data_IF_367872078953
#
_entry.id   IF_367872078953
#
_cell.length_a   1.000
_cell.length_b   1.000
_cell.length_c   1.000
_cell.angle_alpha   90.00
_cell.angle_beta   90.00
_cell.angle_gamma   90.00
#
_symmetry.space_group_name_H-M   'P 1'
#
loop_
_entity.id
_entity.type
_entity.pdbx_description
1 polymer ?
#
# COMPACT_ATOMS: atom_id res chain seq x y z
N UNK A 1 -19.64 0.16 13.00
CA UNK A 1 -20.07 0.04 12.27
C UNK A 1 -21.64 0.09 12.99
N UNK A 2 -22.35 0.81 12.07
CA UNK A 2 -23.67 0.93 12.25
C UNK A 2 -24.32 -0.28 12.02
N UNK A 3 -25.30 -0.67 12.50
CA UNK A 3 -26.05 -2.40 12.00
C UNK A 3 -26.52 -2.66 11.16
N UNK A 4 -27.03 -1.21 9.90
CA UNK A 4 -27.11 -1.04 9.00
C UNK A 4 -26.65 -1.59 7.58
N UNK A 5 -24.67 -1.55 8.17
CA UNK A 5 -24.26 -1.88 7.46
C UNK A 5 -23.69 -3.13 7.29
N UNK A 6 -24.15 -3.95 8.66
CA UNK A 6 -23.93 -5.54 8.82
C UNK A 6 -24.89 -6.19 7.74
N UNK A 7 -26.02 -5.60 7.74
CA UNK A 7 -27.35 -5.96 7.03
C UNK A 7 -27.26 -5.71 6.00
N UNK A 8 -26.48 -5.31 5.07
CA UNK A 8 -26.44 -4.38 3.35
C UNK A 8 -25.25 -5.59 3.21
N UNK A 9 -24.14 -5.98 4.05
CA UNK A 9 -23.15 -6.62 4.01
C UNK A 9 -23.50 -8.06 4.00
N UNK A 10 -24.73 -8.63 4.65
CA UNK A 10 -25.49 -9.95 4.60
C UNK A 10 -26.33 -10.35 3.17
N UNK A 11 -27.09 -8.55 2.81
CA UNK A 11 -28.03 -8.72 1.59
C UNK A 11 -27.34 -9.03 0.25
N UNK A 12 -25.77 -8.39 0.31
CA UNK A 12 -24.63 -8.08 -0.82
C UNK A 12 -24.05 -9.64 -0.73
N UNK A 13 -24.16 -10.44 0.31
CA UNK A 13 -22.96 -11.92 0.03
C UNK A 13 -21.67 -10.85 0.48
N UNK A 14 -21.08 -10.37 1.15
CA UNK A 14 -19.74 -9.47 1.53
C UNK A 14 -19.29 -10.19 2.85
N UNK A 15 -17.77 -10.36 2.19
CA UNK A 15 -16.93 -10.92 3.61
C UNK A 15 -16.86 -9.94 4.55
N UNK A 16 -17.17 -9.67 5.92
CA UNK A 16 -16.34 -9.34 6.38
C UNK A 16 -15.58 -9.70 7.42
N UNK A 17 -14.32 -8.86 8.14
CA UNK A 17 -13.52 -8.72 8.98
C UNK A 17 -13.84 -7.38 9.78
N UNK A 18 -14.09 -8.49 10.93
CA UNK A 18 -14.75 -7.08 11.99
C UNK A 18 -13.98 -7.25 12.92
N UNK A 19 -13.31 -5.81 13.40
CA UNK A 19 -11.93 -5.62 13.94
C UNK A 19 -12.36 -4.26 15.69
N UNK A 20 -12.19 -4.82 16.62
CA UNK A 20 -11.83 -3.92 17.67
C UNK A 20 -10.82 -2.39 17.77
N UNK A 21 -10.73 -1.53 18.00
CA UNK A 21 -10.30 -0.53 17.90
C UNK A 21 -8.86 -0.75 18.25
N UNK A 22 -7.88 -1.89 18.71
CA UNK A 22 -7.04 -2.01 19.57
C UNK A 22 -5.79 -2.12 18.73
N UNK A 23 -5.29 -0.45 18.30
CA UNK A 23 -4.34 -0.11 17.16
C UNK A 23 -3.30 0.38 17.97
N UNK A 24 -2.00 0.43 16.65
CA UNK A 24 -0.50 1.47 16.96
C UNK A 24 0.19 0.69 18.29
N UNK A 25 -0.02 1.19 19.89
CA UNK A 25 0.30 0.98 20.60
C UNK A 25 -0.27 0.56 21.95
N UNK A 26 0.20 -0.60 22.70
CA UNK A 26 -0.12 -1.58 23.65
C UNK A 26 0.10 -0.53 25.11
N UNK A 27 -1.22 -0.20 26.15
CA UNK A 27 -1.05 0.69 27.09
C UNK A 27 -1.08 -0.07 28.20
N UNK A 28 -0.23 -0.75 29.07
CA UNK A 28 0.23 -2.08 29.58
C UNK A 28 -0.51 -1.39 30.87
N UNK A 29 -1.73 -0.84 31.04
CA UNK A 29 -2.76 -0.81 32.21
C UNK A 29 -3.78 -1.84 32.48
N UNK A 30 -4.36 -2.23 33.65
CA UNK A 30 -5.05 -3.22 34.05
C UNK A 30 -6.70 -2.96 32.91
N UNK A 31 -6.51 -1.29 33.54
CA UNK A 31 -7.98 -0.55 32.71
C UNK A 31 -7.96 -0.89 31.20
N UNK A 32 -7.04 -0.90 30.02
CA UNK A 32 -6.84 -0.36 29.29
C UNK A 32 -6.98 -2.56 28.24
N UNK A 33 -6.63 -3.14 29.21
CA UNK A 33 -6.78 -4.58 28.96
C UNK A 33 -8.14 -4.84 29.24
N UNK A 34 -8.67 -4.87 29.77
CA UNK A 34 -9.72 -5.21 30.69
C UNK A 34 -11.16 -4.61 29.40
N UNK A 35 -10.82 -2.99 28.97
CA UNK A 35 -11.69 -2.40 27.66
C UNK A 35 -11.43 -2.97 26.38
N UNK A 36 -10.16 -3.66 26.00
CA UNK A 36 -9.79 -4.02 24.71
C UNK A 36 -10.91 -5.58 25.08
N UNK A 37 -10.84 -6.20 26.16
CA UNK A 37 -11.97 -7.31 26.16
C UNK A 37 -13.43 -7.33 26.36
N UNK A 38 -13.82 -6.04 26.99
CA UNK A 38 -15.30 -5.61 27.35
C UNK A 38 -15.38 -5.27 25.65
N UNK A 39 -14.94 -4.63 24.35
CA UNK A 39 -14.97 -4.11 23.06
C UNK A 39 -14.69 -5.65 22.49
N UNK A 40 -14.39 -6.49 22.14
CA UNK A 40 -14.22 -7.71 21.62
C UNK A 40 -15.72 -8.58 22.14
N UNK A 41 -15.51 -8.70 23.43
CA UNK A 41 -17.18 -8.97 23.94
C UNK A 41 -18.83 -8.37 22.97
N UNK A 42 -18.29 -7.30 23.31
CA UNK A 42 -19.51 -6.29 22.93
C UNK A 42 -20.02 -6.56 21.59
N UNK A 43 -18.43 -6.56 20.77
CA UNK A 43 -18.80 -6.54 18.89
C UNK A 43 -19.09 -8.51 18.75
N UNK A 44 -18.54 -9.19 19.09
CA UNK A 44 -19.46 -10.50 19.17
C UNK A 44 -20.62 -10.41 19.28
N UNK A 45 -20.89 -10.61 20.48
CA UNK A 45 -22.12 -10.14 21.47
C UNK A 45 -23.49 -9.69 20.47
N UNK A 46 -23.35 -7.99 20.20
CA UNK A 46 -23.96 -7.35 19.06
C UNK A 46 -23.86 -8.11 17.59
N UNK A 47 -22.69 -9.02 17.28
CA UNK A 47 -22.94 -9.03 15.83
C UNK A 47 -23.19 -10.41 15.76
N UNK A 48 -23.05 -11.18 16.23
CA UNK A 48 -22.81 -13.02 16.04
C UNK A 48 -23.70 -13.16 15.34
N UNK A 49 -24.96 -12.70 15.13
CA UNK A 49 -25.91 -13.33 13.75
C UNK A 49 -25.67 -12.85 12.72
N UNK A 50 -24.60 -12.33 12.44
CA UNK A 50 -24.67 -11.59 10.78
C UNK A 50 -23.83 -12.61 10.12
N UNK A 51 -24.21 -13.39 8.94
CA UNK A 51 -23.15 -14.54 8.27
C UNK A 51 -22.33 -13.63 7.29
N UNK A 52 -22.30 -12.56 7.04
CA UNK A 52 -21.64 -11.60 6.41
C UNK A 52 -20.14 -12.01 6.83
N UNK A 53 -19.91 -11.92 8.40
CA UNK A 53 -18.91 -11.41 9.48
C UNK A 53 -18.60 -12.88 9.41
N UNK A 54 -16.78 -13.22 8.91
CA UNK A 54 -16.50 -14.31 8.70
C UNK A 54 -14.95 -14.23 9.56
N UNK A 55 -14.80 -13.14 10.29
CA UNK A 55 -13.17 -13.37 10.77
C UNK A 55 -13.66 -12.02 11.82
N UNK A 56 -12.81 -12.22 13.43
CA UNK A 56 -13.07 -11.23 14.12
C UNK A 56 -11.53 -10.28 13.98
N UNK A 57 -11.00 -9.21 14.36
CA UNK A 57 -10.08 -8.62 14.38
C UNK A 57 -9.64 -8.63 15.62
N UNK A 58 -8.68 -9.06 16.25
CA UNK A 58 -8.40 -8.29 17.93
C UNK A 58 -7.34 -7.83 17.74
N UNK A 59 -6.22 -7.02 16.61
CA UNK A 59 -5.61 -6.20 16.59
C UNK A 59 -5.21 -5.53 15.06
N UNK A 60 -4.59 -4.15 15.13
CA UNK A 60 -4.20 -3.67 14.64
C UNK A 60 -2.65 -2.67 14.47
N UNK A 61 -1.34 -3.32 13.71
CA UNK A 61 -0.08 -2.84 13.95
C UNK A 61 0.31 -1.76 15.35
N UNK A 62 -0.64 -3.34 15.99
CA UNK A 62 0.00 -2.51 17.78
C UNK A 62 1.37 -2.43 18.48
N UNK A 63 2.42 -2.98 16.95
CA UNK A 63 3.05 -3.15 17.36
C UNK A 63 4.32 -2.01 17.29
N UNK A 64 3.56 -0.66 17.06
CA UNK A 64 4.38 0.22 16.33
C UNK A 64 5.39 0.66 17.82
N UNK A 65 5.20 0.47 18.94
CA UNK A 65 5.90 0.93 20.13
C UNK A 65 6.82 -0.85 20.05
N UNK A 66 6.86 -1.50 21.27
CA UNK A 66 7.50 -2.73 20.98
C UNK A 66 6.58 -4.26 21.23
N UNK A 67 6.84 -5.23 20.90
CA UNK A 67 6.62 -6.52 21.18
C UNK A 67 7.21 -6.69 22.58
N UNK A 68 5.64 -7.05 23.65
CA UNK A 68 5.86 -7.10 25.00
C UNK A 68 5.33 -8.63 25.64
N UNK A 69 5.88 -9.48 26.27
CA UNK A 69 5.08 -10.29 27.26
C UNK A 69 3.57 -10.09 27.25
N UNK A 70 3.54 -8.82 27.98
CA UNK A 70 2.23 -8.39 28.24
C UNK A 70 0.88 -8.38 26.82
N UNK A 71 1.86 -7.73 26.09
CA UNK A 71 1.20 -7.48 24.54
C UNK A 71 0.92 -8.67 24.13
N UNK A 72 1.73 -9.90 23.66
CA UNK A 72 1.56 -11.16 23.59
C UNK A 72 0.03 -11.84 24.12
N UNK A 73 0.14 -11.67 25.57
CA UNK A 73 -0.74 -12.57 26.42
C UNK A 73 -2.51 -11.77 25.97
N UNK A 74 -2.20 -10.80 26.08
CA UNK A 74 -3.41 -9.74 26.19
C UNK A 74 -4.24 -10.46 24.40
N UNK A 75 -3.49 -10.32 23.43
CA UNK A 75 -3.96 -11.12 22.20
C UNK A 75 -4.55 -12.26 22.18
N UNK A 76 -3.63 -13.25 23.41
CA UNK A 76 -3.96 -14.63 23.45
C UNK A 76 -5.64 -14.46 24.34
N UNK A 77 -5.89 -13.48 25.44
CA UNK A 77 -7.07 -13.74 25.57
C UNK A 77 -7.77 -12.78 24.85
N UNK A 78 -7.79 -12.04 24.10
CA UNK A 78 -8.88 -12.07 23.06
C UNK A 78 -9.02 -12.96 22.15
N UNK A 79 -8.09 -13.73 21.85
CA UNK A 79 -8.64 -15.08 20.51
C UNK A 79 -9.22 -15.96 21.67
N UNK A 80 -8.75 -15.99 22.57
CA UNK A 80 -9.56 -16.92 23.64
C UNK A 80 -10.96 -17.04 23.92
N UNK A 81 -11.28 -15.73 24.22
CA UNK A 81 -12.09 -15.08 24.40
C UNK A 81 -13.46 -14.99 23.07
N UNK A 82 -12.19 -14.74 21.81
CA UNK A 82 -13.24 -15.10 20.29
C UNK A 82 -13.95 -16.33 20.68
N UNK A 83 -13.04 -17.49 20.63
CA UNK A 83 -13.42 -19.03 20.31
C UNK A 83 -14.10 -19.56 21.28
N UNK A 84 -14.69 -18.84 22.46
CA UNK A 84 -15.01 -19.30 23.73
C UNK A 84 -16.79 -18.22 23.19
N UNK A 85 -16.55 -17.43 22.91
CA UNK A 85 -17.54 -16.38 22.34
C UNK A 85 -18.59 -17.06 20.77
N UNK A 86 -18.00 -18.04 20.00
CA UNK A 86 -18.08 -18.16 18.91
C UNK A 86 -16.94 -18.83 17.91
N UNK A 87 -16.79 -20.09 18.44
CA UNK A 87 -16.09 -21.65 18.09
C UNK A 87 -16.39 -21.55 16.42
N UNK A 88 -17.29 -20.55 15.50
CA UNK A 88 -17.35 -20.70 14.31
C UNK A 88 -16.63 -19.96 13.15
N UNK A 89 -15.94 -18.95 13.79
CA UNK A 89 -15.33 -17.68 13.11
C UNK A 89 -13.78 -18.03 13.45
N UNK A 90 -13.41 -17.62 12.59
CA UNK A 90 -11.64 -17.64 12.73
C UNK A 90 -11.06 -16.54 13.22
N UNK A 91 -10.11 -16.26 13.84
CA UNK A 91 -9.42 -14.84 14.75
C UNK A 91 -8.47 -14.61 13.49
N UNK A 92 -8.47 -13.42 13.99
CA UNK A 92 -7.12 -12.77 12.83
C UNK A 92 -6.63 -11.43 13.27
N UNK A 93 -5.29 -10.96 12.63
CA UNK A 93 -5.03 -9.34 13.43
C UNK A 93 -3.86 -9.25 12.14
N UNK A 94 -3.63 -7.89 12.33
CA UNK A 94 -3.12 -7.40 10.94
C UNK A 94 -1.67 -6.58 11.42
N UNK A 95 -0.51 -6.99 10.93
CA UNK A 95 0.83 -6.50 11.36
C UNK A 95 1.51 -5.89 10.63
N UNK A 96 2.72 -5.21 10.85
CA UNK A 96 3.12 -4.26 10.23
C UNK A 96 4.16 -5.35 9.53
N UNK A 97 4.86 -4.77 7.97
CA UNK A 97 6.28 -5.55 7.33
C UNK A 97 7.02 -6.00 8.57
N UNK A 98 7.74 -4.99 9.46
CA UNK A 98 8.16 -5.00 9.93
C UNK A 98 8.53 -5.87 11.47
N UNK A 99 7.46 -6.49 11.38
CA UNK A 99 7.31 -7.76 12.35
C UNK A 99 7.66 -8.90 12.08
N UNK A 100 9.07 -9.72 13.19
CA UNK A 100 9.79 -10.72 12.82
C UNK A 100 8.90 -12.07 12.67
N UNK A 101 9.07 -12.55 11.32
CA UNK A 101 8.30 -13.47 10.55
C UNK A 101 8.16 -14.93 11.88
N UNK A 102 9.13 -14.92 12.57
CA UNK A 102 8.68 -16.07 13.68
C UNK A 102 8.07 -15.49 15.13
N UNK A 103 7.81 -14.04 15.11
CA UNK A 103 7.27 -13.50 16.18
C UNK A 103 6.20 -14.23 16.78
N UNK A 104 6.21 -14.34 18.21
CA UNK A 104 4.78 -15.15 18.38
C UNK A 104 3.68 -14.32 18.32
N UNK A 105 3.51 -13.28 17.80
CA UNK A 105 2.19 -12.61 17.29
C UNK A 105 2.04 -13.52 16.32
N UNK A 106 2.55 -13.60 15.18
CA UNK A 106 2.03 -14.71 14.34
C UNK A 106 1.49 -16.01 14.64
N UNK A 107 1.68 -16.36 15.70
CA UNK A 107 0.98 -17.44 16.14
C UNK A 107 -0.38 -17.23 17.25
N UNK A 108 -0.26 -16.53 17.16
CA UNK A 108 -1.80 -16.43 18.47
C UNK A 108 -3.10 -16.37 17.65
N UNK A 109 -3.39 -15.98 15.95
CA UNK A 109 -4.41 -16.32 16.08
C UNK A 109 -4.70 -17.26 14.55
N UNK A 110 -5.78 -18.00 14.57
CA UNK A 110 -6.23 -18.98 13.38
C UNK A 110 -4.96 -18.06 11.81
N UNK A 111 -5.40 -16.84 11.61
CA UNK A 111 -5.15 -16.91 9.91
C UNK A 111 -4.12 -14.69 10.55
N UNK A 112 -3.35 -15.02 9.77
CA UNK A 112 -2.15 -13.36 9.71
C UNK A 112 -2.02 -12.50 8.65
N UNK A 113 -2.02 -11.53 8.99
CA UNK A 113 -2.28 -10.76 7.68
C UNK A 113 -1.59 -9.31 8.09
N UNK A 114 -0.44 -8.73 7.14
CA UNK A 114 0.02 -7.87 7.09
C UNK A 114 -0.70 -6.47 6.26
N UNK A 115 -0.47 -5.12 6.51
CA UNK A 115 -0.37 -3.83 6.29
C UNK A 115 1.04 -3.91 5.32
N UNK A 116 0.83 -3.43 3.95
CA UNK A 116 2.11 -3.11 3.32
C UNK A 116 1.93 -1.98 2.47
N UNK A 117 2.81 -1.42 2.65
CA UNK A 117 3.13 -0.01 1.98
C UNK A 117 4.67 -0.08 1.22
N UNK A 118 4.82 -0.89 0.81
CA UNK A 118 6.37 -0.57 -0.01
C UNK A 118 5.48 -0.21 -1.19
N UNK A 119 6.75 1.44 -1.47
CA UNK A 119 6.33 1.53 -2.94
C UNK A 119 5.19 2.96 -2.48
N UNK A 120 5.00 3.34 -1.37
CA UNK A 120 4.17 4.30 -1.14
C UNK A 120 4.76 5.11 0.47
N UNK A 121 5.00 4.60 1.68
CA UNK A 121 6.10 5.40 2.49
C UNK A 121 7.25 5.56 2.34
N UNK A 122 7.27 4.30 1.68
CA UNK A 122 8.97 3.92 1.82
C UNK A 122 9.74 2.55 0.57
N UNK A 123 10.34 2.72 0.34
CA UNK A 123 11.31 1.61 -1.09
C UNK A 123 10.24 1.55 -1.69
N UNK A 124 10.53 0.24 -2.57
CA UNK A 124 9.73 0.05 -4.32
C UNK A 124 8.33 -0.70 -4.20
N UNK A 125 6.98 -0.84 -4.90
CA UNK A 125 6.23 -1.27 -4.99
C UNK A 125 6.45 -3.34 -5.48
N UNK A 126 7.60 -2.98 -6.46
CA UNK A 126 8.14 -4.09 -6.89
C UNK A 126 8.70 -5.38 -5.99
N UNK A 127 9.16 -4.77 -5.05
CA UNK A 127 9.98 -5.40 -3.98
C UNK A 127 8.91 -6.29 -2.73
N UNK A 128 7.57 -5.79 -2.89
CA UNK A 128 6.14 -6.80 -2.25
C UNK A 128 6.54 -8.10 -2.44
N UNK A 129 6.62 -8.67 -3.78
CA UNK A 129 6.36 -10.01 -4.09
C UNK A 129 7.44 -10.73 -3.27
N UNK A 130 8.89 -10.45 -3.39
CA UNK A 130 9.88 -10.77 -2.97
C UNK A 130 9.69 -10.85 -1.41
N UNK A 131 9.33 -10.20 -0.44
CA UNK A 131 8.88 -9.82 0.75
C UNK A 131 8.02 -11.12 0.81
N UNK A 132 6.63 -11.13 0.05
CA UNK A 132 5.93 -11.96 0.91
C UNK A 132 6.32 -13.64 0.49
N UNK A 133 7.25 -13.92 -0.75
CA UNK A 133 7.62 -14.81 -1.47
C UNK A 133 8.88 -15.72 0.28
N UNK A 134 9.78 -14.84 0.73
CA UNK A 134 10.54 -14.47 1.90
C UNK A 134 9.89 -15.16 3.11
N UNK A 135 8.95 -14.52 3.55
CA UNK A 135 7.58 -14.49 4.64
C UNK A 135 7.17 -15.77 5.05
N UNK A 136 6.90 -16.03 3.43
CA UNK A 136 6.08 -17.59 3.36
C UNK A 136 6.93 -18.96 3.33
N UNK A 137 8.34 -18.33 2.72
CA UNK A 137 9.34 -19.49 3.07
C UNK A 137 9.53 -19.64 4.61
N UNK A 138 9.64 -18.20 5.15
CA UNK A 138 10.17 -18.67 7.14
C UNK A 138 9.12 -18.94 7.04
N UNK A 139 7.67 -19.28 7.10
CA UNK A 139 6.69 -19.51 8.29
C UNK A 139 5.60 -20.20 6.75
N UNK A 140 6.10 -21.53 6.58
CA UNK A 140 4.87 -22.25 5.74
C UNK A 140 3.42 -22.70 6.21
N UNK A 141 3.86 -22.68 7.45
CA UNK A 141 2.62 -23.02 7.93
C UNK A 141 1.39 -22.30 8.37
N UNK A 142 1.42 -20.82 7.82
CA UNK A 142 1.59 -19.50 8.31
C UNK A 142 0.03 -19.32 7.04
N UNK A 143 -1.21 -19.18 7.70
CA UNK A 143 -2.08 -18.65 6.85
C UNK A 143 -1.85 -16.76 6.74
N UNK A 144 -1.08 -16.62 5.82
CA UNK A 144 -0.77 -15.33 5.14
C UNK A 144 -1.42 -14.12 4.62
N UNK A 145 -2.02 -13.55 4.49
CA UNK A 145 -2.86 -12.75 3.92
C UNK A 145 -2.31 -11.09 3.96
N UNK A 146 -2.40 -10.37 2.90
CA UNK A 146 -2.82 -8.55 3.11
C UNK A 146 -3.89 -8.07 3.27
N UNK A 147 -3.98 -7.30 4.33
CA UNK A 147 -5.03 -6.90 5.23
C UNK A 147 -5.14 -5.14 4.62
N UNK A 148 -3.89 -4.43 4.29
CA UNK A 148 -4.03 -3.35 3.94
C UNK A 148 -2.69 -3.25 2.95
N UNK A 149 -3.14 -2.34 1.67
CA UNK A 149 -2.16 -1.84 0.33
C UNK A 149 -3.13 -0.88 -0.12
N UNK A 150 -2.28 0.53 -0.53
CA UNK A 150 -2.52 1.47 -1.28
C UNK A 150 -1.75 2.96 -1.22
N UNK A 151 -1.85 3.55 -2.42
CA UNK A 151 -1.08 5.35 -2.49
C UNK A 151 -1.89 6.03 -2.31
N UNK A 152 -1.43 7.00 -1.72
CA UNK A 152 -2.39 8.36 -1.81
C UNK A 152 -2.19 8.82 -3.03
N UNK A 153 -3.46 9.73 -3.32
CA UNK A 153 -3.80 10.17 -4.98
C UNK A 153 -4.35 11.32 -4.80
N UNK A 154 -4.00 13.23 -5.50
CA UNK A 154 -5.31 13.43 -5.65
C UNK A 154 -5.60 13.87 -7.19
N UNK A 155 -6.59 13.46 -7.65
CA UNK A 155 -7.36 13.24 -8.51
C UNK A 155 -7.02 14.95 -9.50
N UNK A 156 -6.37 15.90 -8.95
CA UNK A 156 -5.81 17.47 -9.65
C UNK A 156 -4.94 16.85 -10.24
N UNK A 157 -3.32 15.86 -9.58
CA UNK A 157 -2.07 15.67 -10.17
C UNK A 157 -1.85 15.05 -10.94
N UNK A 158 -1.13 15.13 -11.68
CA UNK A 158 -0.85 14.27 -12.77
C UNK A 158 0.95 14.06 -13.76
N UNK A 159 0.78 13.12 -13.92
CA UNK A 159 2.62 12.68 -14.41
C UNK A 159 2.42 11.81 -16.27
N UNK A 160 3.11 12.45 -17.33
CA UNK A 160 3.88 11.38 -17.98
C UNK A 160 4.69 10.48 -17.06
N UNK A 161 5.57 11.06 -16.17
CA UNK A 161 6.88 10.08 -15.75
C UNK A 161 6.51 9.95 -14.14
N UNK A 162 5.89 9.17 -13.56
CA UNK A 162 4.66 9.61 -11.66
C UNK A 162 5.88 8.44 -11.35
N UNK A 163 5.77 9.06 -10.06
CA UNK A 163 7.09 8.45 -8.94
C UNK A 163 6.35 8.53 -7.42
N UNK A 164 6.83 7.71 -6.64
CA UNK A 164 6.21 7.63 -5.54
C UNK A 164 6.20 9.07 -4.46
N UNK A 165 5.12 9.04 -3.74
CA UNK A 165 4.75 10.35 -2.94
C UNK A 165 4.53 11.42 -4.07
N UNK A 166 4.25 11.65 -5.54
CA UNK A 166 3.66 12.12 -6.09
C UNK A 166 2.55 12.97 -6.16
N UNK A 167 1.78 12.15 -5.57
CA UNK A 167 0.34 12.05 -5.13
C UNK A 167 -0.60 12.01 -6.75
N UNK A 168 0.19 11.67 -7.60
CA UNK A 168 -0.81 11.82 -8.85
C UNK A 168 -1.57 10.42 -9.05
N UNK A 169 -2.29 10.79 -9.95
CA UNK A 169 -3.43 9.61 -10.20
C UNK A 169 -2.76 8.31 -11.12
N UNK A 170 -1.88 8.59 -11.88
CA UNK A 170 -1.19 7.56 -12.30
C UNK A 170 0.41 6.76 -11.56
N UNK A 171 0.58 7.15 -10.71
CA UNK A 171 1.28 6.35 -9.60
C UNK A 171 -0.01 5.62 -8.84
N UNK A 172 -0.81 6.49 -8.23
CA UNK A 172 -1.51 5.32 -7.87
C UNK A 172 -2.32 4.03 -8.37
N UNK A 173 -2.28 4.38 -9.92
CA UNK A 173 -2.43 2.82 -10.96
C UNK A 173 -1.60 1.88 -11.08
N UNK A 174 -0.06 3.08 -11.57
CA UNK A 174 0.81 2.05 -11.63
C UNK A 174 1.30 1.04 -10.02
N UNK A 175 1.11 1.71 -8.70
CA UNK A 175 1.11 1.21 -7.25
C UNK A 175 0.04 -0.48 -7.47
N UNK A 176 -1.09 0.20 -7.56
CA UNK A 176 -2.10 -0.83 -7.60
C UNK A 176 -1.93 -1.83 -8.90
N UNK A 177 -1.77 -1.76 -10.10
CA UNK A 177 -1.51 -2.60 -11.04
C UNK A 177 0.18 -3.81 -10.38
N UNK A 178 1.21 -3.23 -10.16
CA UNK A 178 2.21 -4.03 -9.33
C UNK A 178 1.49 -4.80 -8.15
N UNK A 179 1.27 -4.25 -7.12
CA UNK A 179 0.50 -4.76 -6.10
C UNK A 179 -0.58 -6.13 -7.04
N UNK A 180 -1.86 -5.89 -7.59
CA UNK A 180 -2.53 -6.70 -8.09
C UNK A 180 -1.84 -7.91 -8.50
N UNK A 181 -0.72 -7.76 -9.37
CA UNK A 181 0.23 -9.09 -9.96
C UNK A 181 0.39 -9.37 -8.78
N UNK A 182 1.47 -8.80 -7.76
CA UNK A 182 2.12 -9.34 -6.77
C UNK A 182 1.58 -10.54 -6.07
N UNK A 183 -0.10 -10.18 -5.82
CA UNK A 183 -0.89 -10.67 -5.36
C UNK A 183 -1.52 -11.68 -5.79
N UNK A 184 -1.58 -11.71 -7.49
CA UNK A 184 -2.46 -12.86 -7.96
C UNK A 184 -1.30 -13.73 -8.69
N UNK A 185 0.02 -13.58 -8.84
CA UNK A 185 1.14 -15.02 -8.59
C UNK A 185 1.53 -15.41 -7.51
N UNK A 186 0.51 -15.30 -6.31
CA UNK A 186 0.88 -15.77 -4.78
C UNK A 186 -0.53 -16.70 -4.55
N UNK A 187 -0.77 -17.31 -4.96
CA UNK A 187 -1.92 -18.33 -4.59
C UNK A 187 -2.06 -18.85 -3.11
N UNK A 188 -1.30 -18.28 -2.45
CA UNK A 188 -0.93 -19.15 -0.88
C UNK A 188 -1.31 -18.08 -0.04
N UNK A 189 -1.73 -16.68 -0.67
CA UNK A 189 -2.54 -15.57 0.08
C UNK A 189 -4.00 -15.92 0.84
N UNK A 190 -4.38 -15.91 1.42
CA UNK A 190 -5.71 -16.39 1.69
C UNK A 190 -6.93 -15.27 1.46
N UNK A 191 -6.37 -14.01 1.63
CA UNK A 191 -7.28 -12.60 1.21
C UNK A 191 -6.37 -11.68 0.96
N UNK A 192 -6.53 -10.43 0.13
CA UNK A 192 -6.18 -8.97 -0.01
C UNK A 192 -7.61 -8.24 0.08
N UNK A 193 -6.39 -7.15 0.86
CA UNK A 193 -7.91 -5.77 1.54
C UNK A 193 -6.81 -4.54 0.63
N UNK A 194 -7.67 -3.91 -0.18
CA UNK A 194 -7.37 -2.63 -0.64
C UNK A 194 -7.74 -1.08 0.66
N UNK A 195 -6.59 -0.47 1.23
CA UNK A 195 -6.73 0.67 2.03
C UNK A 195 -6.31 1.74 0.97
N UNK A 196 -7.94 2.75 0.63
CA UNK A 196 -9.08 2.07 1.11
C UNK A 196 -9.82 2.06 -0.09
N UNK A 197 -11.34 1.65 0.32
CA UNK A 197 -12.87 1.93 -1.54
C UNK A 197 -12.77 3.24 -1.28
N UNK A 198 -13.15 4.10 0.00
CA UNK A 198 -13.28 5.69 -0.05
C UNK A 198 -11.87 6.61 0.41
N UNK A 199 -11.80 7.46 -0.06
CA UNK A 199 -11.02 9.06 0.79
C UNK A 199 -11.69 8.96 2.21
N UNK A 200 -11.12 9.47 3.18
CA UNK A 200 -11.92 9.70 4.29
C UNK A 200 -11.54 10.68 5.27
N UNK A 201 -12.01 11.21 6.28
CA UNK A 201 -11.03 12.08 7.20
C UNK A 201 -10.16 11.86 8.11
N UNK A 202 -8.95 12.38 8.11
CA UNK A 202 -8.04 12.45 8.67
C UNK A 202 -7.10 13.51 9.20
N UNK A 203 -7.51 14.02 10.53
CA UNK A 203 -8.04 15.58 10.59
C UNK A 203 -6.06 15.85 10.73
N UNK A 204 -5.34 15.38 11.24
CA UNK A 204 -3.99 15.19 10.83
C UNK A 204 -2.61 15.23 9.83
N UNK A 205 -3.38 14.43 8.84
CA UNK A 205 -3.05 14.56 7.85
C UNK A 205 -3.18 15.78 7.02
N UNK A 206 -2.02 16.42 6.70
CA UNK A 206 -1.76 18.10 5.68
C UNK A 206 -0.97 17.61 4.11
N UNK A 207 -0.54 16.30 4.20
CA UNK A 207 0.06 16.02 2.84
C UNK A 207 -0.95 15.90 1.48
N UNK A 208 -0.30 16.15 0.34
CA UNK A 208 -1.22 15.82 -1.04
C UNK A 208 -1.99 16.66 -1.31
N UNK A 209 -1.43 18.29 -0.86
CA UNK A 209 -2.35 19.33 -1.09
C UNK A 209 -4.09 19.15 -0.08
N UNK A 210 -4.34 18.37 0.25
CA UNK A 210 -5.48 17.94 0.67
C UNK A 210 -5.50 17.48 2.32
N UNK A 211 -6.14 18.80 3.09
CA UNK A 211 -5.80 18.82 4.38
C UNK A 211 -6.81 17.92 4.66
N UNK A 212 -6.58 17.31 6.48
CA UNK A 212 -7.42 17.05 6.92
C UNK A 212 -7.91 15.50 6.36
N UNK A 213 -7.48 15.06 5.45
CA UNK A 213 -7.74 13.59 4.31
C UNK A 213 -6.79 12.84 4.35
N UNK A 214 -7.12 11.53 4.08
CA UNK A 214 -6.68 9.85 3.51
C UNK A 214 -6.86 9.72 2.58
N UNK A 215 -6.25 10.19 1.27
CA UNK A 215 -6.83 10.19 0.03
C UNK A 215 -6.08 8.80 -0.83
N UNK A 216 -5.87 7.97 -0.34
CA UNK A 216 -5.64 6.61 -0.50
C UNK A 216 -6.92 5.69 -1.15
N UNK A 217 -8.07 6.06 -1.42
CA UNK A 217 -9.52 5.82 -1.59
C UNK A 217 -9.53 5.41 -3.44
N UNK A 218 -10.12 4.81 -3.63
CA UNK A 218 -10.05 3.94 -5.13
C UNK A 218 -11.32 5.11 -5.86
N UNK A 219 -11.94 5.87 -4.65
CA UNK A 219 -13.42 6.56 -4.86
C UNK A 219 -13.09 7.99 -4.14
N UNK A 220 -13.42 9.41 -5.00
CA UNK A 220 -13.25 10.16 -3.98
C UNK A 220 -14.06 10.31 -2.74
N UNK A 221 -13.92 11.77 -1.39
CA UNK A 221 -14.53 11.31 -0.32
C UNK A 221 -16.07 12.24 -0.54
N UNK A 222 -16.25 13.06 -1.57
CA UNK A 222 -17.87 13.02 -1.93
C UNK A 222 -18.46 12.00 -2.75
N UNK A 223 -17.70 10.56 -2.99
CA UNK A 223 -18.19 9.49 -3.84
C UNK A 223 -18.67 10.04 -5.26
N UNK A 224 -18.23 10.78 -5.60
CA UNK A 224 -18.61 11.53 -7.63
C UNK A 224 -16.98 10.75 -8.08
N UNK A 225 -16.64 10.96 -8.01
CA UNK A 225 -15.27 10.19 -8.67
C UNK A 225 -14.58 8.88 -8.29
N UNK A 226 -14.74 8.18 -9.37
CA UNK A 226 -14.38 6.49 -9.70
C UNK A 226 -12.58 7.16 -10.38
N UNK A 227 -11.71 6.40 -9.08
CA UNK A 227 -9.76 7.07 -9.49
C UNK A 227 -9.79 5.89 -10.77
N UNK A 228 -8.47 5.95 -11.44
CA UNK A 228 -8.42 5.13 -12.37
C UNK A 228 -8.21 3.80 -11.57
N UNK A 229 -8.06 3.60 -10.54
CA UNK A 229 -7.66 2.24 -10.09
C UNK A 229 -8.85 1.55 -9.29
N UNK A 230 -9.79 2.23 -9.58
CA UNK A 230 -11.29 1.73 -9.20
C UNK A 230 -11.48 0.95 -10.19
N UNK A 231 -11.22 1.20 -12.10
CA UNK A 231 -11.47 0.55 -12.73
C UNK A 231 -10.27 -0.41 -13.27
N UNK A 232 -9.28 -0.37 -12.74
CA UNK A 232 -8.19 -1.36 -12.54
C UNK A 232 -8.82 -2.67 -11.81
N UNK A 233 -9.72 -2.59 -10.89
CA UNK A 233 -10.30 -3.38 -9.93
C UNK A 233 -11.43 -4.04 -10.38
N UNK A 234 -12.26 -3.59 -11.06
CA UNK A 234 -13.55 -3.32 -11.88
C UNK A 234 -12.79 -4.33 -13.20
N UNK A 235 -11.91 -4.05 -13.93
CA UNK A 235 -11.23 -4.98 -14.96
C UNK A 235 -11.48 -6.62 -14.48
N UNK A 236 -10.69 -6.92 -13.24
CA UNK A 236 -10.68 -7.94 -12.63
C UNK A 236 -11.77 -8.72 -12.03
N UNK A 237 -12.48 -8.07 -11.74
CA UNK A 237 -13.55 -8.51 -10.68
C UNK A 237 -14.79 -8.05 -11.33
N UNK A 238 -15.04 -8.06 -12.23
CA UNK A 238 -16.70 -8.23 -13.21
C UNK A 238 -16.24 -8.68 -14.52
N UNK A 239 -17.73 -9.28 -15.01
CA UNK A 239 -17.62 -10.12 -15.90
C UNK A 239 -18.68 -9.18 -17.08
N UNK A 240 -18.95 -7.65 -16.58
CA UNK A 240 -19.68 -6.95 -17.41
C UNK A 240 -19.10 -6.28 -18.79
N UNK A 241 -18.84 -6.34 -19.61
CA UNK A 241 -18.16 -5.80 -20.38
C UNK A 241 -18.04 -4.08 -20.75
N UNK A 242 -16.67 -3.62 -19.97
CA UNK A 242 -16.14 -2.31 -20.35
C UNK A 242 -14.62 -1.81 -20.85
N UNK A 243 -14.85 -0.58 -21.26
CA UNK A 243 -13.08 0.17 -21.12
C UNK A 243 -13.14 1.07 -20.50
N UNK A 244 -12.28 1.61 -19.75
CA UNK A 244 -12.25 3.16 -19.28
C UNK A 244 -10.41 3.44 -19.60
N UNK A 245 -10.92 4.66 -20.38
CA UNK A 245 -9.57 5.41 -20.88
C UNK A 245 -9.08 5.56 -19.58
N UNK A 246 -7.49 5.44 -19.20
CA UNK A 246 -7.36 6.01 -17.67
C UNK A 246 -6.39 7.30 -18.08
N UNK A 247 -6.20 7.82 -16.64
CA UNK A 247 -5.55 9.55 -16.93
C UNK A 247 -6.65 10.63 -17.84
N UNK A 248 -7.89 10.35 -17.73
CA UNK A 248 -9.18 11.23 -18.47
C UNK A 248 -8.66 12.99 -18.12
N UNK A 249 -8.25 12.77 -16.89
CA UNK A 249 -8.14 14.38 -15.92
C UNK A 249 -6.92 14.92 -16.42
N UNK A 250 -5.98 13.99 -16.77
CA UNK A 250 -4.95 14.57 -17.84
C UNK A 250 -4.80 14.97 -18.89
N UNK A 251 -5.44 15.45 -18.85
CA UNK A 251 -6.12 16.37 -19.80
C UNK A 251 -5.42 17.51 -20.90
N UNK A 252 -4.17 17.95 -20.35
CA UNK A 252 -3.09 18.95 -21.09
C UNK A 252 -1.89 18.09 -20.86
N UNK A 253 -1.85 17.25 -22.09
CA UNK A 253 -0.47 16.10 -22.06
C UNK A 253 1.02 17.23 -22.58
N UNK A 254 1.70 17.10 -22.20
CA UNK A 254 3.12 17.58 -22.93
C UNK A 254 3.83 16.59 -23.63
N UNK A 255 4.71 16.64 -24.77
CA UNK A 255 5.82 16.09 -25.47
C UNK A 255 4.94 15.90 -26.69
N UNK A 256 5.20 15.53 -27.61
CA UNK A 256 4.85 14.75 -29.27
C UNK A 256 3.97 13.82 -29.02
N UNK A 257 4.45 13.00 -28.40
CA UNK A 257 3.33 11.54 -28.25
C UNK A 257 3.39 11.40 -26.81
N UNK A 258 2.08 10.85 -26.69
CA UNK A 258 1.18 10.36 -25.45
C UNK A 258 0.90 8.67 -25.27
N UNK A 259 1.19 7.91 -24.35
CA UNK A 259 0.10 6.79 -24.10
C UNK A 259 -0.79 6.73 -23.49
N UNK A 260 -2.05 6.17 -24.13
CA UNK A 260 -3.25 5.95 -24.17
C UNK A 260 -3.21 4.38 -23.27
N UNK A 261 -3.17 4.77 -21.92
CA UNK A 261 -3.81 3.83 -20.93
C UNK A 261 -5.01 2.98 -20.91
N UNK A 262 -5.47 1.68 -21.26
CA UNK A 262 -7.47 1.65 -21.21
C UNK A 262 -7.26 0.04 -20.39
N UNK A 263 -8.07 0.25 -19.11
CA UNK A 263 -8.61 -1.04 -18.31
C UNK A 263 -10.11 -0.86 -18.92
N UNK A 264 -9.73 -2.90 -19.24
CA UNK A 264 -11.16 -3.40 -19.61
C UNK A 264 -11.53 -4.75 -18.95
N UNK A 265 -12.47 -5.28 -19.54
CA UNK A 265 -12.91 -6.74 -19.40
C UNK A 265 -13.84 -6.45 -20.26
N UNK A 266 -14.38 -8.22 -20.40
CA UNK A 266 -15.24 -8.99 -21.34
C UNK A 266 -15.32 -8.10 -22.70
N UNK A 267 -13.59 -8.12 -23.35
CA UNK A 267 -13.68 -7.78 -24.43
C UNK A 267 -12.60 -8.53 -24.92
N UNK A 268 -12.16 -9.00 -26.54
CA UNK A 268 -10.49 -9.70 -27.15
C UNK A 268 -10.02 -8.64 -27.56
N UNK A 269 -10.44 -7.49 -27.89
CA UNK A 269 -9.89 -6.26 -28.84
C UNK A 269 -10.66 -5.36 -28.85
N UNK A 270 -9.62 -4.00 -28.48
CA UNK A 270 -9.71 -2.83 -28.55
C UNK A 270 -9.16 -2.29 -29.35
N UNK A 271 -10.05 -0.77 -29.88
CA UNK A 271 -9.65 -0.24 -31.22
C UNK A 271 -9.62 1.11 -30.31
N UNK A 272 -8.52 1.92 -30.87
CA UNK A 272 -8.26 3.67 -30.82
C UNK A 272 -8.57 3.85 -31.80
N UNK A 273 -9.37 5.11 -31.07
CA UNK A 273 -9.97 6.17 -32.79
C UNK A 273 -9.16 7.34 -32.10
N UNK A 274 -9.26 8.44 -33.08
CA UNK A 274 -8.75 9.53 -33.00
C UNK A 274 -9.81 10.07 -33.83
N UNK A 275 -10.30 11.61 -33.74
CA UNK A 275 -10.86 12.50 -34.43
C UNK A 275 -11.64 11.79 -35.22
N UNK A 276 -12.47 9.91 -34.99
CA UNK A 276 -13.29 9.33 -35.99
C UNK A 276 -12.43 8.54 -36.98
N UNK A 277 -11.21 8.99 -36.69
CA UNK A 277 -10.83 7.59 -37.67
C UNK A 277 -9.21 6.34 -36.63
N UNK A 278 -9.63 5.33 -36.88
CA UNK A 278 -9.29 3.89 -36.19
C UNK A 278 -7.09 4.35 -36.34
N UNK A 279 -6.47 4.41 -35.45
CA UNK A 279 -5.28 5.03 -35.49
C UNK A 279 -4.52 3.33 -34.97
N UNK A 280 -4.83 2.88 -33.99
CA UNK A 280 -4.10 1.33 -33.60
C UNK A 280 -5.37 0.30 -33.09
N UNK A 281 -4.99 -0.64 -33.12
CA UNK A 281 -5.86 -1.93 -32.68
C UNK A 281 -4.51 -2.98 -31.50
N UNK A 282 -5.29 -3.39 -30.79
CA UNK A 282 -4.94 -4.27 -29.37
C UNK A 282 -5.37 -5.29 -29.39
N UNK A 283 -4.90 -6.30 -29.38
CA UNK A 283 -6.23 -7.99 -28.57
C UNK A 283 -5.35 -7.97 -26.99
N UNK A 284 -6.08 -8.78 -26.13
CA UNK A 284 -5.75 -8.51 -24.74
C UNK A 284 -6.80 -8.78 -24.29
N UNK A 285 -6.43 -8.51 -22.52
CA UNK A 285 -7.70 -8.70 -21.47
C UNK A 285 -8.01 -7.58 -20.68
N UNK A 286 -7.21 -7.25 -19.70
CA UNK A 286 -7.40 -6.22 -18.86
C UNK A 286 -6.80 -5.16 -18.95
N UNK A 287 -5.70 -5.45 -19.56
CA UNK A 287 -5.11 -3.73 -19.65
C UNK A 287 -4.62 -3.73 -21.24
N UNK A 288 -4.50 -2.16 -21.50
CA UNK A 288 -4.11 -1.94 -23.20
C UNK A 288 -3.32 -0.75 -23.42
N UNK A 289 -1.95 -0.86 -23.80
CA UNK A 289 -1.35 0.27 -24.18
C UNK A 289 -0.99 0.51 -25.04
N UNK A 290 -1.75 2.02 -25.84
CA UNK A 290 -1.67 2.54 -27.24
C UNK A 290 -0.58 3.03 -26.73
N UNK A 291 1.00 2.80 -27.46
CA UNK A 291 2.13 3.99 -26.97
C UNK A 291 2.28 4.68 -28.93
N UNK A 292 3.07 5.89 -28.06
CA UNK A 292 3.36 6.71 -29.35
C UNK A 292 2.37 7.54 -30.15
N UNK A 293 1.22 7.49 -29.64
CA UNK A 293 0.00 8.36 -30.14
C UNK A 293 0.85 9.93 -30.00
N UNK A 294 0.43 10.50 -31.36
CA UNK A 294 0.89 12.02 -31.37
C UNK A 294 -0.09 13.04 -31.30
N UNK A 295 -0.06 13.45 -30.91
CA UNK A 295 -1.03 15.02 -30.63
C UNK A 295 -0.20 16.33 -30.60
N UNK A 296 -0.87 17.08 -31.37
CA UNK A 296 -0.65 18.05 -32.48
C UNK A 296 -1.47 19.08 -31.46
N UNK A 297 -2.57 18.78 -31.16
CA UNK A 297 -3.53 20.50 -30.56
C UNK A 297 -4.84 19.27 -29.95
N UNK A 298 -6.10 19.85 -29.89
CA UNK A 298 -6.63 19.05 -28.99
C UNK A 298 -7.38 17.77 -30.20
N UNK A 299 -7.44 16.50 -29.41
CA UNK A 299 -7.68 15.51 -30.03
C UNK A 299 -8.83 14.91 -29.34
N UNK A 300 -10.16 14.29 -29.85
CA UNK A 300 -11.47 13.49 -29.32
C UNK A 300 -10.45 11.86 -29.64
N UNK A 301 -10.40 11.18 -28.09
CA UNK A 301 -9.92 9.60 -28.47
C UNK A 301 -11.11 8.93 -28.06
N UNK A 302 -11.43 8.01 -28.54
CA UNK A 302 -12.94 6.82 -28.53
C UNK A 302 -11.77 5.17 -28.26
N UNK A 303 -12.16 5.00 -27.36
CA UNK A 303 -11.96 3.56 -27.59
C UNK A 303 -13.19 2.40 -27.58
N UNK A 304 -13.00 1.61 -28.82
CA UNK A 304 -13.92 0.58 -28.63
C UNK A 304 -13.46 -0.53 -28.23
N UNK A 305 -14.51 -1.32 -27.37
CA UNK A 305 -14.25 -2.96 -27.13
C UNK A 305 -15.04 -3.71 -28.13
N UNK A 306 -14.63 -4.89 -28.68
CA UNK A 306 -15.05 -6.18 -29.25
C UNK A 306 -15.23 -7.06 -28.77
N UNK A 307 -15.97 -8.53 -29.14
CA UNK A 307 -15.80 -9.29 -28.94
C UNK A 307 -15.91 -10.19 -30.11
N UNK A 308 -14.90 -10.53 -31.07
CA UNK A 308 -15.57 -11.00 -32.15
C UNK A 308 -15.47 -9.72 -32.78
N UNK A 309 -16.22 -10.06 -33.77
CA UNK A 309 -16.65 -9.11 -34.48
C UNK A 309 -17.84 -8.04 -34.11
N UNK A 310 -18.47 -8.23 -32.98
CA UNK A 310 -19.48 -6.91 -32.20
C UNK A 310 -18.56 -5.92 -31.16
N UNK A 311 -18.94 -4.28 -31.33
CA UNK A 311 -18.67 -3.69 -30.81
C UNK A 311 -19.47 -4.04 -29.55
N UNK A 312 -18.90 -4.13 -28.06
CA UNK A 312 -19.88 -4.09 -26.83
C UNK A 312 -19.58 -3.12 -26.25
N UNK A 313 -18.65 -2.35 -26.76
CA UNK A 313 -18.57 -1.26 -25.27
C UNK A 313 -17.52 0.21 -26.00
N UNK A 314 -17.60 1.48 -25.49
CA UNK A 314 -17.06 2.73 -25.58
C UNK A 314 -16.83 3.01 -24.93
N UNK A 315 -15.62 4.29 -24.95
CA UNK A 315 -15.23 5.16 -23.46
C UNK A 315 -14.75 6.41 -24.59
N UNK A 316 -14.69 7.15 -24.19
CA UNK A 316 -14.24 8.81 -24.59
C UNK A 316 -13.11 9.69 -23.67
N UNK A 317 -12.18 10.37 -24.27
CA UNK A 317 -11.73 11.58 -23.48
C UNK A 317 -11.06 12.28 -24.48
N UNK A 318 -10.74 13.89 -24.04
CA UNK A 318 -10.05 14.40 -24.98
C UNK A 318 -9.52 14.60 -24.51
N UNK A 319 -7.92 15.21 -24.83
CA UNK A 319 -6.67 15.70 -24.91
C UNK A 319 -5.77 16.65 -25.59
N UNK A 320 -5.18 17.52 -24.99
CA UNK A 320 -4.74 18.93 -25.76
C UNK A 320 -2.90 18.51 -25.08
N UNK A 321 -2.34 18.51 -26.89
CA UNK A 321 -1.14 18.94 -26.48
C UNK A 321 -0.76 20.19 -25.92
N UNK A 322 0.44 20.27 -25.23
CA UNK A 322 1.42 21.62 -24.46
C UNK A 322 2.52 21.24 -24.48
N UNK A 323 3.38 22.49 -24.69
CA UNK A 323 4.97 22.36 -25.04
C UNK A 323 5.31 21.82 -23.16
N UNK A 324 4.88 22.08 -22.28
CA UNK A 324 5.05 21.37 -20.80
C UNK A 324 3.91 20.93 -20.07
N UNK A 325 4.81 20.55 -18.71
CA UNK A 325 3.88 20.13 -17.39
C UNK A 325 3.25 20.97 -17.04
N UNK A 326 2.19 21.41 -17.08
CA UNK A 326 1.01 22.23 -16.36
C UNK A 326 1.16 22.68 -15.12
N UNK A 327 1.48 24.10 -14.09
CA UNK A 327 1.98 23.41 -13.18
C UNK A 327 0.73 22.80 -11.77
N UNK A 328 -0.62 23.61 -12.66
CA UNK A 328 -2.13 22.78 -11.60
C UNK A 328 -1.84 21.44 -11.58
N UNK A 329 -1.05 20.60 -12.18
CA UNK A 329 -0.90 18.90 -12.44
C UNK A 329 0.14 18.82 -11.24
N UNK A 330 1.05 19.88 -10.59
CA UNK A 330 2.62 19.39 -10.02
C UNK A 330 2.02 19.95 -8.48
N UNK A 331 2.37 18.82 -7.78
CA UNK A 331 2.08 18.96 -6.32
C UNK A 331 3.48 20.17 -5.60
N UNK A 332 3.18 21.37 -5.20
CA UNK A 332 4.04 22.28 -5.19
C UNK A 332 5.32 21.65 -4.18
N UNK A 333 6.46 22.19 -4.04
CA UNK A 333 7.25 21.43 -3.13
C UNK A 333 7.29 21.84 -2.02
N UNK A 334 7.12 20.61 -1.02
CA UNK A 334 7.07 21.29 0.47
C UNK A 334 5.86 20.78 1.45
N UNK A 335 4.86 20.45 0.36
CA UNK A 335 3.71 19.63 0.71
C UNK A 335 3.74 18.16 0.62
N UNK A 336 5.18 17.41 0.35
CA UNK A 336 5.41 16.16 -0.50
C UNK A 336 5.99 15.04 0.87
N UNK A 337 6.06 15.40 1.85
CA UNK A 337 6.45 14.75 3.19
C UNK A 337 5.09 13.75 3.72
N UNK A 338 4.79 12.96 2.67
CA UNK A 338 4.27 12.12 3.17
C UNK A 338 4.86 11.06 4.57
N UNK A 339 4.85 11.45 5.26
CA UNK A 339 4.69 11.39 6.71
C UNK A 339 3.52 10.77 7.10
N UNK A 340 4.49 9.32 7.75
CA UNK A 340 3.71 8.29 8.26
C UNK A 340 3.16 9.14 9.92
N UNK A 341 1.79 9.49 9.71
CA UNK A 341 1.34 10.39 11.03
C UNK A 341 1.71 9.82 12.58
N UNK A 342 2.31 8.93 12.38
CA UNK A 342 2.91 8.59 13.72
C UNK A 342 4.41 8.71 14.08
N UNK A 343 4.76 9.80 12.93
CA UNK A 343 6.21 9.77 13.67
C UNK A 343 6.49 11.59 13.32
N UNK A 344 5.72 12.12 13.81
CA UNK A 344 5.56 13.79 13.96
C UNK A 344 6.10 14.26 14.91
N UNK A 345 6.39 13.54 15.91
CA UNK A 345 7.35 13.72 17.06
C UNK A 345 8.83 14.35 16.66
N UNK A 346 9.71 13.82 15.78
CA UNK A 346 10.94 13.85 15.38
C UNK A 346 10.93 15.10 14.37
N UNK A 347 11.17 16.52 15.05
CA UNK A 347 11.41 17.91 14.40
C UNK A 347 12.21 17.35 13.54
N UNK A 348 12.38 18.88 12.82
CA UNK A 348 13.68 18.87 11.61
C UNK A 348 14.56 18.58 11.91
N UNK A 349 15.47 17.56 11.31
CA UNK A 349 16.82 16.99 11.33
C UNK A 349 18.01 17.76 10.70
N UNK A 350 18.60 18.10 10.85
CA UNK A 350 20.14 18.89 10.23
C UNK A 350 20.30 17.64 8.96
N UNK A 351 20.31 17.63 7.77
CA UNK A 351 20.85 16.15 7.16
C UNK A 351 22.06 16.34 7.07
N UNK A 352 22.28 15.01 7.39
CA UNK A 352 23.84 14.03 7.34
C UNK A 352 24.64 14.52 5.93
N UNK A 353 25.62 14.88 6.26
CA UNK A 353 26.83 14.81 4.82
C UNK A 353 26.33 13.79 4.15
N UNK A 354 26.80 14.11 3.08
CA UNK A 354 26.80 12.92 2.14
C UNK A 354 28.12 13.00 1.56
N UNK A 355 28.75 12.03 1.31
CA UNK A 355 30.09 12.49 0.07
C UNK A 355 29.99 11.57 -1.06
N UNK A 356 30.20 12.44 -1.99
CA UNK A 356 30.10 11.53 -3.20
C UNK A 356 31.40 10.51 -3.91
N UNK A 357 30.18 9.02 -4.05
CA UNK A 357 31.04 7.90 -4.18
C UNK A 357 31.62 7.17 -3.30
N UNK A 358 31.26 7.43 -1.94
CA UNK A 358 30.54 6.83 -1.25
C UNK A 358 29.84 6.78 -0.33
N UNK A 359 29.05 5.27 0.55
CA UNK A 359 28.38 5.01 1.07
C UNK A 359 27.11 5.86 1.80
N UNK A 360 26.29 6.35 2.53
CA UNK A 360 26.14 7.13 3.61
C UNK A 360 24.33 6.26 3.95
N UNK A 361 24.22 7.09 4.78
CA UNK A 361 22.34 6.56 5.55
C UNK A 361 21.64 7.09 4.55
N UNK A 362 21.70 7.60 3.55
CA UNK A 362 20.81 8.01 2.10
C UNK A 362 20.76 6.61 0.67
N UNK A 363 21.85 6.05 1.15
CA UNK A 363 21.89 4.84 0.20
C UNK A 363 20.97 3.72 0.29
N UNK A 364 20.26 3.14 -0.58
CA UNK A 364 19.33 2.45 -0.67
C UNK A 364 20.11 1.00 0.44
N UNK A 365 19.18 0.74 1.99
CA UNK A 365 20.09 -0.78 2.50
C UNK A 365 20.36 -1.68 1.70
N UNK A 366 19.78 -1.98 0.67
CA UNK A 366 20.17 -3.16 -0.07
C UNK A 366 21.77 -2.83 -0.70
N UNK A 367 21.83 -1.65 -1.93
CA UNK A 367 23.22 -1.01 -1.79
C UNK A 367 24.30 -1.54 -1.17
N UNK A 368 24.17 -1.15 0.48
CA UNK A 368 24.55 -1.19 1.59
C UNK A 368 25.26 -2.55 1.81
N UNK A 369 24.14 -3.25 1.91
CA UNK A 369 24.20 -4.83 2.26
C UNK A 369 25.06 -5.52 1.15
N UNK A 370 25.30 -5.17 -0.30
CA UNK A 370 25.82 -5.78 -1.14
C UNK A 370 27.40 -5.01 -1.14
N UNK A 371 27.62 -4.22 -0.12
CA UNK A 371 28.86 -4.61 -0.19
C UNK A 371 29.12 -5.02 0.96
N UNK A 372 31.02 -5.41 1.21
CA UNK A 372 31.36 -6.71 2.15
C UNK A 372 31.65 -5.64 3.28
N UNK A 373 31.85 -4.11 3.35
CA UNK A 373 32.18 -3.54 4.18
C UNK A 373 31.06 -3.17 4.64
N UNK A 374 30.10 -2.40 4.10
CA UNK A 374 28.82 -2.13 4.31
C UNK A 374 27.27 -2.99 4.93
N UNK A 375 27.66 -4.83 4.67
CA UNK A 375 27.21 -5.66 5.31
C UNK A 375 27.66 -5.89 6.54
N UNK A 376 28.52 -5.72 6.61
CA UNK A 376 29.35 -6.03 8.31
C UNK A 376 29.55 -4.92 9.17
N UNK A 377 29.02 -3.76 8.94
CA UNK A 377 28.49 -2.34 9.08
C UNK A 377 27.02 -2.39 9.97
N UNK A 378 26.38 -2.81 8.57
CA UNK A 378 24.67 -2.78 9.62
C UNK A 378 24.54 -3.98 10.29
N UNK A 379 25.42 -5.16 9.71
CA UNK A 379 24.87 -6.81 10.90
C UNK A 379 25.40 -6.20 12.27
N UNK A 380 26.57 -5.39 12.20
CA UNK A 380 27.07 -4.71 13.50
C UNK A 380 26.01 -4.01 13.93
N UNK A 381 25.53 -2.97 13.38
CA UNK A 381 25.00 -2.26 14.05
C UNK A 381 23.32 -3.10 14.69
N UNK A 382 22.31 -3.81 13.62
CA UNK A 382 21.69 -4.66 13.95
C UNK A 382 21.70 -5.81 14.98
N UNK A 383 22.94 -6.15 15.40
CA UNK A 383 23.07 -6.90 16.59
C UNK A 383 23.26 -5.85 17.30
N UNK A 384 23.20 -5.04 17.51
CA UNK A 384 23.64 -3.60 18.72
C UNK A 384 22.07 -3.86 18.98
N UNK A 385 21.53 -3.75 18.81
CA UNK A 385 19.40 -3.41 18.57
C UNK A 385 19.27 -4.78 19.98
N UNK A 386 20.11 -5.92 20.24
CA UNK A 386 19.22 -6.83 20.74
C UNK A 386 18.41 -7.92 20.19
N UNK A 387 17.63 -8.45 20.89
CA UNK A 387 16.40 -9.15 19.99
C UNK A 387 15.75 -8.51 18.75
N UNK A 388 15.69 -7.29 19.05
CA UNK A 388 14.85 -6.49 18.08
C UNK A 388 15.49 -6.46 16.78
N UNK A 389 16.90 -6.03 16.98
CA UNK A 389 17.78 -6.05 16.02
C UNK A 389 18.21 -7.42 15.44
N UNK A 390 18.10 -8.49 15.84
CA UNK A 390 17.84 -10.10 15.14
C UNK A 390 16.92 -10.26 14.11
N UNK A 391 16.09 -9.66 14.27
CA UNK A 391 14.74 -9.52 13.60
C UNK A 391 14.91 -8.78 11.95
N UNK A 392 15.63 -7.66 12.49
CA UNK A 392 16.57 -7.16 10.91
C UNK A 392 17.38 -7.99 10.39
N UNK A 393 17.93 -9.56 10.58
CA UNK A 393 18.83 -9.97 10.01
C UNK A 393 17.91 -11.28 9.25
N UNK A 394 16.56 -11.23 8.84
CA UNK A 394 15.88 -12.34 8.69
C UNK A 394 16.06 -12.17 6.97
N UNK A 395 15.81 -12.96 6.69
CA UNK A 395 15.67 -12.72 5.06
C UNK A 395 14.15 -11.71 4.54
N UNK A 396 13.06 -12.30 5.03
CA UNK A 396 11.82 -11.55 5.26
C UNK A 396 11.93 -10.26 5.13
N UNK A 397 12.69 -9.74 6.56
CA UNK A 397 12.60 -8.44 6.73
C UNK A 397 13.65 -8.05 6.47
N UNK A 398 15.32 -8.63 6.08
CA UNK A 398 15.68 -7.73 4.67
C UNK A 398 15.82 -7.43 3.70
N UNK A 399 14.61 -8.57 2.87
CA UNK A 399 13.63 -8.14 1.43
C UNK A 399 12.68 -6.89 1.97
N UNK A 400 12.32 -6.81 2.76
CA UNK A 400 11.29 -5.41 2.88
C UNK A 400 11.82 -4.13 3.20
N UNK A 401 13.37 -4.31 3.64
CA UNK A 401 13.70 -2.69 4.09
C UNK A 401 15.00 -2.39 2.97
N UNK A 402 15.40 -3.66 2.22
CA UNK A 402 16.36 -3.26 1.17
C UNK A 402 16.04 -2.14 0.34
N UNK A 403 15.03 -1.41 -0.08
CA UNK A 403 14.90 -0.41 -0.95
C UNK A 403 14.75 0.86 0.27
N UNK A 404 14.58 0.73 1.11
CA UNK A 404 14.37 2.24 2.10
C UNK A 404 16.17 2.24 1.94
N UNK A 405 15.86 3.38 2.32
CA UNK A 405 17.06 4.29 3.04
C UNK A 405 17.84 4.44 4.71
N UNK A 406 18.54 4.30 5.12
CA UNK A 406 18.67 3.79 6.92
C UNK A 406 17.75 5.14 7.24
N UNK A 407 17.33 6.35 6.88
CA UNK A 407 16.77 7.90 7.44
C UNK A 407 15.11 7.01 7.21
N UNK A 408 14.70 6.61 6.00
CA UNK A 408 13.48 6.29 6.14
C UNK A 408 13.52 5.08 7.15
N UNK A 409 14.15 3.60 7.05
CA UNK A 409 14.10 3.42 8.10
C UNK A 409 13.44 3.61 9.67
N UNK A 410 14.63 4.37 9.88
CA UNK A 410 15.02 5.42 11.50
C UNK A 410 13.15 5.84 11.28
N UNK A 411 12.99 6.58 10.43
CA UNK A 411 11.44 7.33 10.67
C UNK A 411 10.17 5.96 10.66
N UNK A 412 10.16 4.87 10.04
CA UNK A 412 9.35 3.95 10.50
C UNK A 412 9.57 3.48 11.56
N UNK A 413 10.62 2.86 12.57
CA UNK A 413 11.08 2.21 13.56
C UNK A 413 10.77 3.54 14.43
N UNK A 414 11.07 4.71 14.36
CA UNK A 414 10.76 5.61 15.42
C UNK A 414 12.02 5.39 16.76
N UNK A 415 11.89 5.56 17.99
CA UNK A 415 12.81 6.44 18.44
C UNK A 415 14.08 4.60 19.13
N UNK A 416 13.76 3.83 18.57
CA UNK A 416 14.53 2.64 18.38
C UNK A 416 16.17 3.34 17.91
N UNK A 417 15.97 3.37 16.53
CA UNK A 417 16.87 4.35 15.90
C UNK A 417 17.10 5.80 16.48
N UNK A 418 17.95 6.52 17.45
CA UNK A 418 18.04 7.59 17.30
C UNK A 418 19.02 8.38 16.40
N UNK A 419 19.22 9.60 16.16
CA UNK A 419 19.79 10.58 15.25
C UNK A 419 21.53 10.36 15.91
N UNK A 420 21.85 10.04 17.11
CA UNK A 420 23.18 9.99 17.00
C UNK A 420 23.61 8.86 16.82
N UNK A 421 22.91 7.63 16.82
CA UNK A 421 22.85 6.56 16.16
C UNK A 421 23.14 6.11 14.37
N UNK A 422 22.49 7.13 13.66
CA UNK A 422 22.31 7.93 12.52
C UNK A 422 23.92 8.65 11.86
N UNK A 423 23.98 8.71 12.88
CA UNK A 423 25.15 10.01 12.76
C UNK A 423 26.32 9.08 12.61
N UNK A 424 26.60 8.40 13.55
CA UNK A 424 27.52 7.23 13.93
C UNK A 424 27.48 6.34 12.66
N UNK A 425 26.10 5.59 12.30
CA UNK A 425 26.22 4.65 10.96
C UNK A 425 26.71 5.73 9.82
N UNK A 426 26.29 6.60 9.53
CA UNK A 426 26.79 8.05 8.24
C UNK A 426 28.04 7.79 8.47
N UNK A 427 28.87 8.50 9.31
CA UNK A 427 30.58 8.19 9.84
C UNK A 427 31.08 7.23 9.57
N UNK A 428 30.56 5.52 9.56
CA UNK A 428 31.19 4.61 9.10
C UNK A 428 31.09 4.17 7.85
N UNK A 429 30.33 4.72 7.20
CA UNK A 429 29.97 4.21 5.57
C UNK A 429 30.39 5.64 4.90
N UNK A 430 30.65 6.72 5.02
CA UNK A 430 31.62 7.26 4.52
C UNK A 430 32.95 7.28 4.04
N UNK A 431 33.22 5.86 4.96
CA UNK A 431 34.44 5.31 4.26
C UNK A 431 34.21 4.23 3.53
N UNK A 432 33.20 3.75 2.91
CA UNK A 432 33.15 2.78 2.14
C UNK A 432 32.68 3.15 0.74
N UNK A 433 33.11 2.71 -0.57
CA UNK A 433 33.39 3.03 -1.64
C UNK A 433 31.75 2.64 -1.91
N UNK A 434 30.87 3.53 -2.80
CA UNK A 434 30.07 2.69 -3.71
C UNK A 434 30.74 2.14 -4.49
N UNK A 435 30.14 1.09 -4.84
CA UNK A 435 30.87 0.13 -6.40
C UNK A 435 30.28 0.72 -6.93
#
# INVERSE_FOLDING_TARGET
HAQSFYDFCDELGMVVWAEIPFISRFINTKEAKEDTVRQMRELIMQNYNHPSICFWGISNEITMGEESDELVENQRILQKLCHKLDPSRKTVLANLTTVESQSEQNKITDLSAYNVYMGWYAGKVEDCGAWMDSLHKENSDMCMGISEYGADTNVQYHSDAPKRQDYTEEYQSYYHEKMLQAIQERPYLWCSFVWNMFDFAADKRKEGGTQGRNTKGLVTYDRKIKKDAFYLYKAYWTEKPFVHICSKRFQKRPGDTTTIKVYATGIEKAELWMDGKRIQEQKGTYCFLFEGIKLTQNHQITIYGYCGDEKVCEDEAAFTHTDGLEAEYILESGENDGVNWFLDEYGEKKKLEATQGFLSVYDEIGTILDTEKGNEILNGLFISFGEGGKALLTESVQNSIRSLTFVELAKMIGPAITPEMLNMLNEQLRHVKNS
#
